data_IF_677027855658
#
_entry.id   IF_677027855658
#
_cell.length_a   1.000
_cell.length_b   1.000
_cell.length_c   1.000
_cell.angle_alpha   90.00
_cell.angle_beta   90.00
_cell.angle_gamma   90.00
#
_symmetry.space_group_name_H-M   'P 1'
#
loop_
_entity.id
_entity.type
_entity.pdbx_description
1 polymer ?
#
# COMPACT_ATOMS: atom_id res chain seq x y z
N UNK A 1 -1.64 0.20 13.61
CA UNK A 1 -1.76 1.02 12.12
C UNK A 1 -3.29 1.27 12.09
N UNK A 2 -3.84 2.60 12.21
CA UNK A 2 -5.67 2.62 11.98
C UNK A 2 -6.47 2.68 10.72
N UNK A 3 -5.50 2.82 9.80
CA UNK A 3 -5.48 3.30 8.56
C UNK A 3 -5.34 2.68 7.37
N UNK A 4 -5.92 1.52 6.79
CA UNK A 4 -5.67 0.53 5.91
C UNK A 4 -5.76 1.32 4.30
N UNK A 5 -4.92 1.20 3.75
CA UNK A 5 -5.55 1.88 1.98
C UNK A 5 -5.08 1.08 0.90
N UNK A 6 -5.38 -0.49 1.57
CA UNK A 6 -5.27 -1.61 0.58
C UNK A 6 -6.37 -2.25 1.44
N UNK A 7 -7.45 -3.12 0.65
CA UNK A 7 -8.95 -3.76 1.30
C UNK A 7 -8.36 -5.37 0.73
N UNK A 8 -7.10 -5.97 -0.01
CA UNK A 8 -7.33 -7.24 -0.10
C UNK A 8 -5.72 -7.02 -1.17
N UNK A 9 -4.91 -8.24 -0.65
CA UNK A 9 -3.74 -8.78 -1.54
C UNK A 9 -4.42 -9.67 -2.04
N UNK A 10 -4.15 -9.83 -3.38
CA UNK A 10 -4.28 -10.72 -4.76
C UNK A 10 -3.36 -11.25 -4.91
N UNK A 11 -2.09 -11.26 -4.92
CA UNK A 11 -1.19 -11.62 -5.11
C UNK A 11 -0.20 -11.95 -4.03
N UNK A 12 0.80 -12.66 -3.82
CA UNK A 12 2.01 -12.29 -2.96
C UNK A 12 3.14 -13.26 -3.50
N UNK A 13 4.29 -13.18 -4.23
CA UNK A 13 4.99 -14.04 -4.28
C UNK A 13 6.29 -13.62 -3.48
N UNK A 14 6.68 -14.29 -2.47
CA UNK A 14 7.55 -14.03 -1.55
C UNK A 14 8.90 -13.16 -1.85
N UNK A 15 9.66 -12.24 -1.66
CA UNK A 15 10.67 -12.06 -2.17
C UNK A 15 11.00 -11.43 -3.76
N UNK A 16 9.91 -11.24 -4.40
CA UNK A 16 9.69 -10.67 -5.75
C UNK A 16 8.46 -9.68 -5.88
N UNK A 17 7.11 -9.83 -5.92
CA UNK A 17 6.26 -9.45 -5.88
C UNK A 17 4.77 -9.52 -5.05
N UNK A 18 4.34 -8.66 -4.87
CA UNK A 18 2.78 -8.25 -3.98
C UNK A 18 1.88 -7.35 -5.17
N UNK A 19 0.37 -7.94 -5.42
CA UNK A 19 -0.65 -7.24 -6.06
C UNK A 19 -1.87 -6.97 -5.12
N UNK A 20 -1.83 -5.76 -4.71
CA UNK A 20 -3.10 -5.34 -3.60
C UNK A 20 -4.36 -4.55 -4.75
N UNK A 21 -5.47 -4.56 -4.33
CA UNK A 21 -6.70 -3.85 -4.42
C UNK A 21 -6.93 -3.19 -3.44
N UNK A 22 -7.67 -1.57 -3.95
CA UNK A 22 -7.96 -0.90 -2.93
C UNK A 22 -9.00 -0.24 -4.14
N UNK A 23 -10.17 -0.38 -3.33
CA UNK A 23 -11.59 0.69 -4.05
C UNK A 23 -11.98 1.53 -3.12
N UNK A 24 -12.17 2.67 -3.99
CA UNK A 24 -12.16 3.97 -3.61
C UNK A 24 -14.14 3.71 -4.02
N UNK A 25 -14.49 4.37 -2.51
CA UNK A 25 -15.56 4.44 -2.03
C UNK A 25 -16.07 5.80 -1.54
N UNK A 26 -17.27 6.47 -2.50
CA UNK A 26 -17.97 7.64 -1.50
C UNK A 26 -18.26 7.72 -0.03
N UNK A 27 -18.31 6.60 0.35
CA UNK A 27 -18.37 6.63 2.08
C UNK A 27 -17.24 6.34 3.00
N UNK A 28 -15.80 6.91 2.35
CA UNK A 28 -15.09 6.96 2.87
C UNK A 28 -14.79 8.71 3.26
N UNK A 29 -14.67 9.23 4.72
CA UNK A 29 -15.07 10.23 5.08
C UNK A 29 -13.85 11.62 4.29
N UNK A 30 -12.88 11.29 4.08
CA UNK A 30 -11.82 11.83 3.28
C UNK A 30 -12.11 12.41 1.48
N UNK A 31 -13.25 11.49 0.98
CA UNK A 31 -13.61 12.34 0.03
C UNK A 31 -14.68 13.28 0.18
N UNK A 32 -15.07 13.44 1.08
CA UNK A 32 -16.32 14.32 1.29
C UNK A 32 -15.75 15.99 1.34
N UNK A 33 -14.18 15.96 2.37
CA UNK A 33 -13.43 17.79 2.40
C UNK A 33 -12.36 17.52 1.03
N UNK A 34 -12.03 16.61 0.57
CA UNK A 34 -11.03 16.43 -0.24
C UNK A 34 -11.82 17.22 -1.32
N UNK A 35 -11.87 18.86 -1.93
CA UNK A 35 -12.37 19.25 -2.83
C UNK A 35 -13.51 19.23 -2.42
N UNK A 36 -14.24 19.84 -1.49
CA UNK A 36 -15.21 20.03 -0.96
C UNK A 36 -16.40 21.15 -1.84
N UNK A 37 -17.59 20.99 -1.85
CA UNK A 37 -18.56 21.97 -2.91
C UNK A 37 -18.26 23.22 -2.40
N UNK A 38 -18.13 23.99 -3.25
CA UNK A 38 -18.16 25.85 -3.22
C UNK A 38 -18.83 26.86 -3.84
N UNK A 39 -19.10 27.95 -3.27
CA UNK A 39 -20.14 28.49 -4.15
C UNK A 39 -19.94 28.87 -5.63
N UNK A 40 -18.72 28.59 -5.87
CA UNK A 40 -17.96 28.58 -7.67
C UNK A 40 -17.85 27.21 -8.32
N UNK A 41 -17.61 26.50 -7.68
CA UNK A 41 -17.29 24.52 -7.92
C UNK A 41 -18.26 23.72 -7.19
N UNK A 42 -18.63 22.86 -8.22
CA UNK A 42 -19.30 21.65 -7.23
C UNK A 42 -18.30 21.16 -6.53
N UNK A 43 -18.46 19.93 -5.92
CA UNK A 43 -17.65 18.68 -4.94
C UNK A 43 -16.97 18.26 -6.07
N UNK A 44 -15.68 17.54 -5.75
CA UNK A 44 -14.65 16.84 -6.31
C UNK A 44 -14.10 16.06 -5.73
N UNK A 45 -14.52 14.75 -5.34
CA UNK A 45 -13.97 13.73 -4.51
C UNK A 45 -13.21 12.96 -5.21
N UNK A 46 -11.59 13.46 -5.08
CA UNK A 46 -10.82 12.60 -5.72
C UNK A 46 -10.02 12.05 -4.22
N UNK A 47 -9.23 10.75 -4.53
CA UNK A 47 -8.00 10.31 -3.60
C UNK A 47 -7.17 10.96 -3.60
N UNK A 48 -6.81 11.43 -2.65
CA UNK A 48 -5.61 12.18 -2.16
C UNK A 48 -4.31 11.36 -3.10
N UNK A 49 -3.46 11.85 -3.59
CA UNK A 49 -2.33 10.92 -3.92
C UNK A 49 -0.96 10.11 -2.88
N UNK A 50 -1.81 11.65 -1.27
CA UNK A 50 -1.08 11.30 -0.37
C UNK A 50 -1.35 9.39 -0.09
N UNK A 51 -2.05 9.39 -0.08
CA UNK A 51 -2.93 7.94 0.12
C UNK A 51 -2.54 6.85 -0.45
N UNK A 52 -2.79 7.09 -2.10
CA UNK A 52 -2.00 5.98 -2.88
C UNK A 52 -0.82 5.75 -2.64
N UNK A 53 0.43 6.75 -1.97
CA UNK A 53 1.63 6.51 -2.18
C UNK A 53 1.57 5.38 -0.97
N UNK A 54 0.58 6.11 0.29
CA UNK A 54 0.73 4.92 1.72
C UNK A 54 -0.03 3.45 1.19
N UNK A 55 -1.42 3.59 0.19
CA UNK A 55 -1.33 2.29 -0.35
C UNK A 55 -0.68 1.74 -0.70
N UNK A 56 0.38 2.05 -1.83
CA UNK A 56 1.58 1.47 -2.33
C UNK A 56 2.57 0.75 -1.33
N UNK A 57 2.81 2.26 -0.29
CA UNK A 57 3.84 1.90 0.70
C UNK A 57 3.98 0.47 1.84
N UNK A 58 2.13 0.68 2.22
CA UNK A 58 1.71 -0.85 2.76
C UNK A 58 2.22 -2.51 2.18
N UNK A 59 1.39 -2.13 0.52
CA UNK A 59 1.68 -3.50 -0.14
C UNK A 59 2.94 -3.63 -0.29
N UNK A 60 4.12 -2.91 -0.34
CA UNK A 60 5.63 -2.68 -0.72
C UNK A 60 6.25 -3.54 0.91
N UNK A 61 5.56 -2.43 1.93
CA UNK A 61 6.25 -3.22 3.49
C UNK A 61 5.30 -4.50 3.38
N UNK A 62 4.47 -4.89 3.09
CA UNK A 62 4.33 -6.03 3.28
C UNK A 62 5.29 -7.30 3.02
N UNK A 63 5.05 -6.92 1.40
CA UNK A 63 6.19 -7.72 0.76
C UNK A 63 7.39 -7.85 1.40
N UNK A 64 8.25 -6.95 2.01
CA UNK A 64 9.09 -6.83 2.43
C UNK A 64 9.24 -7.15 3.79
N UNK A 65 8.38 -6.94 4.79
CA UNK A 65 8.38 -7.64 5.96
C UNK A 65 7.65 -9.21 5.69
N UNK A 66 7.13 -9.71 4.99
CA UNK A 66 7.17 -11.08 4.74
C UNK A 66 8.26 -12.18 4.07
N UNK A 67 8.97 -11.41 3.89
CA UNK A 67 10.35 -11.71 3.31
C UNK A 67 11.24 -12.27 4.34
N UNK A 68 11.02 -11.65 5.68
CA UNK A 68 11.98 -11.77 6.74
C UNK A 68 10.58 -12.32 8.11
N UNK A 69 9.51 -13.03 7.17
CA UNK A 69 8.82 -13.60 8.34
C UNK A 69 8.03 -12.16 9.52
N UNK A 70 8.38 -11.10 8.79
CA UNK A 70 7.52 -10.39 9.87
C UNK A 70 8.47 -9.80 11.43
N UNK A 71 9.78 -10.36 11.34
CA UNK A 71 10.35 -10.43 12.75
C UNK A 71 10.99 -9.01 12.94
N UNK A 72 11.26 -8.16 11.59
CA UNK A 72 12.44 -7.42 11.66
C UNK A 72 11.12 -5.80 11.62
N UNK A 73 11.69 -4.76 12.42
CA UNK A 73 10.86 -3.38 11.89
C UNK A 73 11.04 -2.93 10.86
N UNK A 74 10.32 -2.93 9.69
CA UNK A 74 10.36 -2.28 8.24
C UNK A 74 9.56 -1.21 8.55
N UNK A 75 10.06 -0.18 7.98
CA UNK A 75 10.03 1.27 8.04
C UNK A 75 9.90 2.12 6.74
N UNK A 76 8.75 2.92 6.30
CA UNK A 76 9.28 3.67 4.97
C UNK A 76 10.42 4.68 5.52
N UNK A 77 11.88 4.34 4.36
CA UNK A 77 12.78 5.67 4.45
C UNK A 77 13.18 6.62 3.51
N UNK A 78 12.45 6.07 2.63
CA UNK A 78 12.36 7.56 1.28
C UNK A 78 11.59 7.07 0.14
N UNK A 79 10.51 8.09 -0.26
CA UNK A 79 10.13 7.87 -1.72
C UNK A 79 11.05 8.72 -2.87
N UNK A 80 11.41 7.73 -3.04
CA UNK A 80 12.10 8.36 -4.64
C UNK A 80 11.19 8.84 -6.06
N UNK A 81 10.27 8.31 -6.35
CA UNK A 81 9.56 8.85 -6.89
C UNK A 81 8.22 8.04 -6.73
N UNK A 82 7.31 9.31 -6.93
CA UNK A 82 5.60 9.40 -6.92
C UNK A 82 5.37 10.25 -8.20
N UNK A 83 4.68 9.44 -8.92
CA UNK A 83 3.83 9.98 -10.39
C UNK A 83 2.50 9.88 -10.57
N UNK A 84 1.34 10.03 -10.63
CA UNK A 84 0.28 9.86 -10.97
C UNK A 84 -0.20 10.91 -12.23
N UNK A 85 -0.64 10.28 -13.75
CA UNK A 85 -1.26 10.94 -14.54
C UNK A 85 -2.59 11.06 -14.84
N UNK A 86 -3.60 10.09 -13.45
CA UNK A 86 -5.07 10.32 -13.48
C UNK A 86 -5.41 10.00 -11.97
N UNK A 87 -6.44 11.15 -11.40
CA UNK A 87 -7.12 11.15 -10.44
C UNK A 87 -8.09 9.73 -10.34
N UNK A 88 -7.99 9.37 -9.40
CA UNK A 88 -8.97 8.29 -8.61
C UNK A 88 -10.36 8.56 -7.91
N UNK A 89 -11.12 8.25 -8.45
CA UNK A 89 -12.55 8.71 -7.74
C UNK A 89 -13.45 7.71 -7.52
N UNK A 90 -14.45 8.09 -6.95
CA UNK A 90 -15.79 6.97 -5.83
C UNK A 90 -16.06 6.16 -6.99
N UNK A 91 -15.73 4.54 -7.14
CA UNK A 91 -16.19 3.73 -7.66
C UNK A 91 -14.80 3.12 -8.86
N UNK A 92 -14.01 3.61 -8.74
CA UNK A 92 -13.06 3.27 -9.27
C UNK A 92 -12.08 2.15 -8.12
N UNK A 93 -11.74 0.97 -8.99
CA UNK A 93 -10.49 0.19 -7.89
C UNK A 93 -8.90 0.53 -8.17
N UNK A 94 -8.14 1.14 -7.17
CA UNK A 94 -6.53 1.00 -7.40
C UNK A 94 -6.12 -0.17 -7.60
N UNK A 95 -5.09 -1.06 -7.97
CA UNK A 95 -4.28 -2.00 -8.30
C UNK A 95 -2.62 -1.84 -8.29
N UNK A 96 -2.31 -2.26 -7.01
CA UNK A 96 -1.09 -1.73 -6.48
C UNK A 96 0.00 -3.10 -7.08
N UNK A 97 0.44 -2.60 -7.86
CA UNK A 97 2.03 -3.60 -7.79
C UNK A 97 3.16 -3.19 -7.72
N UNK A 98 3.46 -3.93 -6.31
CA UNK A 98 5.04 -3.71 -5.97
C UNK A 98 5.96 -4.70 -6.13
N UNK A 99 6.83 -4.34 -6.91
CA UNK A 99 8.09 -5.89 -6.89
C UNK A 99 9.69 -4.93 -6.31
N UNK A 100 10.11 -6.33 -5.50
CA UNK A 100 11.24 -6.13 -5.15
C UNK A 100 12.43 -5.50 -5.99
N UNK A 101 13.08 -4.56 -5.93
CA UNK A 101 14.44 -4.20 -7.26
C UNK A 101 15.78 -4.76 -6.31
N UNK A 102 15.77 -4.25 -5.16
CA UNK A 102 16.90 -4.86 -4.22
C UNK A 102 16.62 -5.22 -2.88
N UNK A 103 16.96 -6.14 -2.32
CA UNK A 103 16.79 -6.57 -0.83
C UNK A 103 17.90 -7.23 0.39
N UNK A 104 18.56 -6.49 0.76
CA UNK A 104 19.48 -6.53 2.01
C UNK A 104 19.01 -7.27 3.55
N UNK A 105 20.29 -7.06 4.47
CA UNK A 105 20.01 -6.91 5.63
C UNK A 105 19.54 -5.34 6.71
N UNK A 106 20.07 -4.18 5.66
CA UNK A 106 19.83 -3.19 6.04
C UNK A 106 17.99 -2.64 5.17
N UNK A 107 18.12 -3.27 4.69
CA UNK A 107 16.56 -2.29 3.95
C UNK A 107 16.56 -3.34 2.57
N UNK A 108 15.27 -2.14 1.47
CA UNK A 108 14.71 -2.77 0.62
C UNK A 108 14.48 -1.82 -0.57
N UNK A 109 14.86 -2.00 -1.82
CA UNK A 109 14.38 -0.77 -2.63
C UNK A 109 13.02 -1.66 -3.44
N UNK A 110 12.00 -0.95 -3.97
CA UNK A 110 10.72 -1.50 -4.47
C UNK A 110 10.61 -0.67 -5.56
N UNK A 111 9.79 -0.61 -6.74
CA UNK A 111 9.37 0.05 -7.67
C UNK A 111 7.66 -0.83 -7.36
N UNK A 112 7.18 0.09 -7.42
CA UNK A 112 5.41 0.04 -7.89
C UNK A 112 4.61 0.83 -9.24
N UNK A 113 4.11 -0.30 -9.38
CA UNK A 113 2.85 0.61 -10.66
C UNK A 113 1.76 0.79 -10.10
N UNK A 114 0.82 1.39 -10.35
CA UNK A 114 -0.35 1.87 -10.01
C UNK A 114 -1.67 1.16 -11.32
N UNK A 115 -2.41 1.20 -11.29
CA UNK A 115 -3.21 0.72 -12.05
C UNK A 115 -4.82 1.14 -11.61
N UNK A 116 -5.00 1.91 -12.80
CA UNK A 116 -6.64 2.28 -12.17
C UNK A 116 -7.55 1.55 -13.54
N UNK A 117 -8.57 1.31 -12.39
CA UNK A 117 -9.38 0.23 -12.79
C UNK A 117 -11.12 0.84 -12.85
N UNK A 118 -11.87 1.52 -14.18
CA UNK A 118 -13.08 2.44 -13.76
C UNK A 118 -14.10 1.54 -14.22
N UNK A 119 -15.25 2.22 -13.78
CA UNK A 119 -16.74 1.34 -13.89
C UNK A 119 -16.48 1.33 -15.36
N UNK A 120 -16.89 0.61 -16.18
CA UNK A 120 -17.25 0.55 -17.66
C UNK A 120 -18.57 0.95 -18.02
N UNK A 121 -18.77 1.44 -18.73
CA UNK A 121 -20.03 2.23 -19.43
C UNK A 121 -21.43 1.52 -19.30
N UNK A 122 -21.25 -0.18 -19.34
CA UNK A 122 -21.93 -0.97 -19.55
C UNK A 122 -22.61 -1.45 -18.11
N UNK A 123 -23.80 -2.25 -17.61
CA UNK A 123 -24.65 -2.39 -16.60
C UNK A 123 -23.73 -3.56 -15.87
N UNK A 124 -22.79 -4.49 -16.53
CA UNK A 124 -22.05 -5.59 -15.97
C UNK A 124 -20.37 -5.39 -16.18
N UNK A 125 -19.70 -4.53 -16.41
CA UNK A 125 -18.50 -4.20 -16.57
C UNK A 125 -17.64 -3.79 -15.80
N UNK A 126 -15.81 -4.10 -16.10
CA UNK A 126 -14.76 -2.76 -15.83
C UNK A 126 -14.09 -2.63 -17.06
N UNK A 127 -13.77 -1.46 -16.87
CA UNK A 127 -12.71 -1.22 -18.19
C UNK A 127 -11.24 -1.82 -17.62
N UNK A 128 -10.63 -2.13 -18.70
CA UNK A 128 -9.58 -2.54 -18.72
C UNK A 128 -8.21 -1.91 -17.82
N UNK A 129 -7.42 -2.31 -16.95
CA UNK A 129 -6.90 -2.06 -15.79
C UNK A 129 -5.58 -0.77 -16.91
N UNK A 130 -5.77 -0.05 -16.42
CA UNK A 130 -4.87 0.98 -17.45
C UNK A 130 -4.00 1.55 -16.24
N UNK A 131 -2.25 1.49 -16.52
CA UNK A 131 -1.47 2.18 -15.67
C UNK A 131 -1.16 3.51 -15.28
N UNK A 132 -1.79 4.25 -14.01
CA UNK A 132 -1.61 5.56 -14.13
C UNK A 132 -0.14 6.11 -12.94
N UNK A 133 0.05 5.23 -12.62
CA UNK A 133 1.48 6.03 -11.54
C UNK A 133 2.41 4.53 -11.32
N UNK A 134 3.74 5.75 -10.91
CA UNK A 134 4.91 4.82 -10.40
C UNK A 134 5.54 5.17 -9.27
N UNK A 135 5.92 4.71 -8.25
CA UNK A 135 5.74 4.96 -7.13
C UNK A 135 7.19 4.13 -6.37
N UNK A 136 8.02 4.67 -6.43
CA UNK A 136 9.58 4.03 -6.12
C UNK A 136 9.52 4.29 -4.26
N UNK A 137 9.87 3.30 -3.80
CA UNK A 137 10.04 3.06 -2.21
C UNK A 137 11.68 2.64 -1.82
N UNK A 138 11.91 3.03 -0.97
CA UNK A 138 13.25 2.66 0.02
C UNK A 138 12.31 2.63 1.22
N UNK A 139 12.48 0.84 1.95
CA UNK A 139 12.37 0.48 2.99
C UNK A 139 13.34 0.20 4.28
N UNK A 140 13.88 0.61 5.36
CA UNK A 140 14.45 0.62 6.01
C UNK A 140 14.39 -0.58 7.22
N UNK A 141 15.62 -1.52 7.52
CA UNK A 141 15.31 -2.23 8.63
C UNK A 141 15.76 -1.24 10.09
N UNK A 142 15.21 -1.08 10.71
CA UNK A 142 15.53 -0.22 11.82
C UNK A 142 16.03 -0.57 12.96
N UNK A 143 15.61 -2.16 13.18
CA UNK A 143 16.38 -2.55 14.24
C UNK A 143 18.02 -3.29 13.71
N UNK A 144 18.43 -2.75 12.44
CA UNK A 144 19.86 -3.31 11.77
C UNK A 144 20.22 -1.54 11.37
N UNK A 145 19.79 -0.74 11.79
CA UNK A 145 20.27 0.51 11.00
C UNK A 145 20.12 1.46 11.60
N UNK A 146 19.74 1.37 13.26
CA UNK A 146 20.19 2.16 14.30
C UNK A 146 20.21 2.09 15.74
N UNK A 147 22.17 1.68 15.88
CA UNK A 147 22.47 1.40 16.32
C UNK A 147 22.49 2.40 17.47
N UNK A 148 22.12 1.81 19.04
CA UNK A 148 22.01 2.67 20.46
C UNK A 148 20.70 2.86 20.18
N UNK A 149 19.74 2.73 19.69
CA UNK A 149 18.52 2.95 19.84
C UNK A 149 17.66 1.68 20.14
N UNK A 150 17.32 1.59 21.44
CA UNK A 150 16.74 0.00 21.78
C UNK A 150 14.71 0.35 21.50
N UNK A 151 14.14 -0.03 20.57
CA UNK A 151 13.30 -0.79 20.36
C UNK A 151 12.39 -1.96 20.90
N UNK A 152 10.94 -1.05 21.00
CA UNK A 152 10.20 -2.37 21.65
C UNK A 152 10.71 -3.62 21.21
N UNK A 153 10.62 -5.08 21.85
CA UNK A 153 10.53 -6.24 21.22
C UNK A 153 9.28 -6.78 20.10
N UNK A 154 8.49 -6.10 20.21
CA UNK A 154 6.82 -6.71 19.91
C UNK A 154 7.07 -5.12 18.26
N UNK A 155 6.66 -6.05 17.52
CA UNK A 155 6.82 -5.89 15.97
C UNK A 155 5.57 -4.53 16.13
N UNK A 156 5.59 -3.12 16.26
CA UNK A 156 4.59 -2.13 16.67
C UNK A 156 4.17 -1.86 15.03
N UNK A 157 4.83 -2.32 13.76
CA UNK A 157 5.00 -2.04 12.77
C UNK A 157 3.86 -3.12 11.96
N UNK A 158 3.41 -4.03 11.83
CA UNK A 158 2.51 -4.92 11.59
C UNK A 158 2.06 -5.41 12.87
N UNK A 159 0.99 -4.32 12.82
CA UNK A 159 -0.20 -4.49 14.09
C UNK A 159 -1.13 -5.54 13.54
N UNK A 160 -2.50 -5.74 14.04
CA UNK A 160 -3.49 -6.79 13.89
C UNK A 160 -4.30 -6.33 12.75
N UNK A 161 -4.23 -4.79 12.17
CA UNK A 161 -4.96 -4.79 10.86
C UNK A 161 -4.23 -4.89 10.04
N UNK A 162 -2.78 -5.51 9.72
CA UNK A 162 -1.94 -6.18 8.64
C UNK A 162 -2.62 -7.75 8.69
N UNK A 163 -2.67 -8.22 10.15
CA UNK A 163 -2.73 -9.45 10.68
C UNK A 163 -4.14 -10.01 10.05
N UNK A 164 -4.96 -9.00 9.90
CA UNK A 164 -6.77 -9.25 9.24
C UNK A 164 -6.53 -9.23 8.37
N UNK A 165 -5.80 -8.06 7.43
CA UNK A 165 -5.73 -7.71 6.04
C UNK A 165 -5.11 -9.48 5.42
N UNK A 166 -3.82 -10.38 5.80
CA UNK A 166 -3.03 -10.78 5.83
C UNK A 166 -4.33 -12.41 5.42
N UNK A 167 -4.53 -12.30 6.78
CA UNK A 167 -5.65 -13.97 7.02
C UNK A 167 -7.06 -13.67 5.91
N UNK A 168 -7.79 -12.54 5.47
CA UNK A 168 -8.76 -12.17 4.90
C UNK A 168 -8.28 -12.27 3.45
N UNK A 169 -7.23 -11.70 3.08
CA UNK A 169 -6.50 -12.61 1.66
C UNK A 169 -6.55 -13.70 1.49
N UNK A 170 -6.22 -14.59 2.53
CA UNK A 170 -5.92 -16.23 2.20
C UNK A 170 -4.67 -15.84 2.68
N UNK A 171 -3.57 -15.07 2.70
CA UNK A 171 -1.89 -15.08 2.91
C UNK A 171 -1.19 -16.30 4.32
N UNK A 172 -1.01 -17.22 4.25
CA UNK A 172 0.03 -17.09 5.05
C UNK A 172 0.97 -17.22 5.54
N UNK A 173 1.91 -16.72 6.71
CA UNK A 173 2.53 -16.36 7.45
C UNK A 173 2.93 -16.83 8.73
N UNK A 174 3.89 -17.20 8.94
CA UNK A 174 4.63 -17.96 10.59
C UNK A 174 4.98 -16.54 11.09
N UNK A 175 4.50 -16.28 12.52
CA UNK A 175 5.03 -15.26 13.12
C UNK A 175 6.55 -15.77 13.77
N UNK A 176 7.62 -15.21 13.44
CA UNK A 176 9.32 -15.01 13.92
C UNK A 176 8.72 -15.44 15.31
N UNK A 177 8.98 -16.89 16.15
CA UNK A 177 9.25 -16.76 17.64
C UNK A 177 9.70 -16.22 18.43
N UNK A 178 9.53 -15.30 19.14
CA UNK A 178 10.46 -14.39 19.75
C UNK A 178 11.76 -15.39 20.22
N UNK A 179 12.80 -14.81 20.13
CA UNK A 179 14.41 -15.82 20.65
C UNK A 179 14.21 -15.38 21.73
#
# INVERSE_FOLDING_TARGET
MRWMWIDRIIELVPRQRLVAVKHVSLAEEHLHDHFAASSDAPAMPIMPMSLIVEGMAQSAGILVGHAGGFAEKVILAKVSKAEMTADATPGCTLRYTATVQQMDAQGAATTGLVELIEPASTPTGFAAPRVVGQIDLMFSHIDNNMAGVAFPAHNFVFGEGFKTLLRTSGVQWQEARPT
#
